data_IF_796507685329
#
_entry.id   IF_796507685329
#
_cell.length_a   1.000
_cell.length_b   1.000
_cell.length_c   1.000
_cell.angle_alpha   90.00
_cell.angle_beta   90.00
_cell.angle_gamma   90.00
#
_symmetry.space_group_name_H-M   'P 1'
#
loop_
_entity.id
_entity.type
_entity.pdbx_description
1 polymer ?
#
# COMPACT_ATOMS: atom_id res chain seq x y z
N UNK A 1 -4.73 19.19 2.71
CA UNK A 1 -5.85 20.13 2.87
C UNK A 1 -6.16 20.28 4.50
N UNK A 2 -6.90 21.17 4.84
CA UNK A 2 -7.52 20.94 6.26
C UNK A 2 -8.81 22.13 6.56
N UNK A 3 -9.45 21.35 7.49
CA UNK A 3 -10.80 21.27 7.16
C UNK A 3 -11.71 21.82 9.05
N UNK A 4 -11.37 22.81 9.22
CA UNK A 4 -12.19 23.29 10.71
C UNK A 4 -13.55 22.57 10.98
N UNK A 5 -13.71 21.78 11.99
CA UNK A 5 -14.98 21.29 12.42
C UNK A 5 -15.97 22.09 13.24
N UNK A 6 -17.14 22.25 13.13
CA UNK A 6 -17.93 22.65 13.95
C UNK A 6 -17.98 22.75 15.03
N UNK A 7 -17.30 21.50 16.11
CA UNK A 7 -16.78 20.97 17.44
C UNK A 7 -15.36 21.81 17.43
N UNK A 8 -14.56 22.82 16.90
CA UNK A 8 -12.95 23.58 16.81
C UNK A 8 -12.26 22.51 16.81
N UNK A 9 -12.82 21.49 16.12
CA UNK A 9 -11.56 20.32 16.12
C UNK A 9 -11.15 20.68 14.29
N UNK A 10 -9.73 20.05 13.59
CA UNK A 10 -9.36 20.29 12.71
C UNK A 10 -8.85 19.03 12.10
N UNK A 11 -9.69 18.21 10.80
CA UNK A 11 -9.56 17.37 9.56
C UNK A 11 -8.07 17.89 8.92
N UNK A 12 -7.11 17.21 8.69
CA UNK A 12 -6.32 17.44 8.10
C UNK A 12 -6.27 16.17 6.87
N UNK A 13 -6.33 16.31 5.48
CA UNK A 13 -6.45 15.36 4.54
C UNK A 13 -5.16 15.41 3.47
N UNK A 14 -4.48 14.59 3.34
CA UNK A 14 -2.99 14.72 2.46
C UNK A 14 -3.97 13.72 1.01
N UNK A 15 -3.31 14.59 0.17
CA UNK A 15 -3.89 13.75 -1.14
C UNK A 15 -2.69 12.67 -1.49
N UNK A 16 -2.95 11.74 -1.91
CA UNK A 16 -2.22 10.77 -2.73
C UNK A 16 -1.77 11.22 -3.90
N UNK A 17 -0.77 10.54 -4.40
CA UNK A 17 -0.31 10.91 -5.91
C UNK A 17 -1.00 11.48 -6.85
N UNK A 18 -0.61 12.83 -7.30
CA UNK A 18 -0.67 13.63 -8.43
C UNK A 18 -0.10 12.77 -9.37
N UNK A 19 -0.67 13.20 -10.90
CA UNK A 19 -0.53 12.82 -12.77
C UNK A 19 1.38 13.34 -12.78
N UNK A 20 1.84 13.47 -11.69
CA UNK A 20 2.76 14.37 -12.16
C UNK A 20 4.25 13.45 -11.78
N UNK A 21 5.17 13.48 -12.56
CA UNK A 21 6.18 12.58 -13.00
C UNK A 21 6.99 13.08 -11.17
N UNK A 22 6.90 14.02 -10.49
CA UNK A 22 7.52 13.87 -9.10
C UNK A 22 6.82 13.22 -7.83
N UNK A 23 5.39 13.16 -7.92
CA UNK A 23 4.70 12.00 -7.29
C UNK A 23 4.91 10.81 -7.32
N UNK A 24 5.15 10.69 -9.14
CA UNK A 24 5.25 9.02 -8.97
C UNK A 24 6.95 8.54 -8.84
N UNK A 25 8.02 9.41 -8.54
CA UNK A 25 9.16 9.67 -8.18
C UNK A 25 9.28 9.38 -6.53
N UNK A 26 8.22 9.98 -5.66
CA UNK A 26 8.27 9.92 -4.39
C UNK A 26 7.45 8.68 -4.34
N UNK A 27 6.45 8.20 -4.69
CA UNK A 27 6.22 6.89 -4.76
C UNK A 27 7.24 5.78 -4.80
N UNK A 28 7.59 5.93 -5.66
CA UNK A 28 8.94 4.97 -5.55
C UNK A 28 9.91 5.14 -4.72
N UNK A 29 10.26 6.27 -4.26
CA UNK A 29 11.05 6.27 -2.89
C UNK A 29 10.82 6.17 -1.66
N UNK A 30 9.70 5.78 -1.60
CA UNK A 30 8.83 5.57 -0.39
C UNK A 30 8.82 4.04 0.12
N UNK A 31 8.73 2.94 -1.26
CA UNK A 31 9.64 1.83 -1.29
C UNK A 31 10.83 0.99 -0.98
N UNK A 32 11.73 2.57 -0.48
CA UNK A 32 13.24 1.77 -0.17
C UNK A 32 13.82 3.54 0.77
N UNK A 33 13.48 4.27 0.28
CA UNK A 33 13.82 5.08 1.85
C UNK A 33 12.92 5.19 3.12
N UNK A 34 13.94 5.31 4.29
CA UNK A 34 13.04 5.04 4.94
C UNK A 34 12.33 6.74 5.21
N UNK A 35 12.77 7.65 4.52
CA UNK A 35 11.90 8.83 4.92
C UNK A 35 11.97 9.44 3.11
N UNK A 36 11.15 9.92 2.95
CA UNK A 36 10.36 10.78 1.70
C UNK A 36 10.62 12.30 1.52
N UNK A 37 10.85 12.95 0.82
CA UNK A 37 10.61 14.76 1.52
C UNK A 37 9.36 15.04 1.60
N UNK A 38 7.87 14.55 0.58
CA UNK A 38 6.54 15.18 1.36
C UNK A 38 6.12 14.45 2.40
N UNK A 39 7.22 13.62 2.74
CA UNK A 39 6.60 12.79 4.42
C UNK A 39 7.22 14.37 5.30
N UNK A 40 8.40 14.78 5.36
CA UNK A 40 8.49 16.18 5.93
C UNK A 40 7.91 17.00 5.48
N UNK A 41 7.23 17.49 4.55
CA UNK A 41 6.54 18.44 4.25
C UNK A 41 4.98 18.12 4.73
N UNK A 42 4.64 17.28 5.19
CA UNK A 42 3.46 16.58 5.50
C UNK A 42 3.20 17.36 7.25
N UNK A 43 4.65 16.52 7.43
CA UNK A 43 5.44 17.03 9.11
C UNK A 43 4.86 18.40 9.24
N UNK A 44 5.58 19.33 8.55
CA UNK A 44 6.11 20.81 8.47
C UNK A 44 4.34 21.25 8.23
N UNK A 45 3.23 21.09 7.01
CA UNK A 45 2.22 21.29 7.13
C UNK A 45 1.47 20.81 8.38
N UNK A 46 1.44 19.60 9.12
CA UNK A 46 0.61 19.32 10.11
C UNK A 46 1.01 20.42 11.66
N UNK A 47 2.20 20.26 11.79
CA UNK A 47 2.79 22.00 12.90
C UNK A 47 2.52 23.08 12.57
N UNK A 48 2.27 23.06 11.25
CA UNK A 48 1.89 24.52 10.89
C UNK A 48 0.61 24.98 10.81
N UNK A 49 -0.06 24.27 10.87
CA UNK A 49 -1.73 24.08 11.22
C UNK A 49 -2.15 23.90 12.75
N UNK A 50 -1.32 23.25 13.16
CA UNK A 50 -1.55 22.94 14.95
C UNK A 50 -1.23 24.55 15.49
N UNK A 51 -0.75 25.53 15.09
CA UNK A 51 -0.09 26.42 15.34
C UNK A 51 -1.61 27.54 15.85
N UNK A 52 -1.92 27.64 14.54
CA UNK A 52 -3.10 28.21 14.17
C UNK A 52 -4.28 28.14 14.64
N UNK A 53 -4.36 26.62 14.90
CA UNK A 53 -5.71 25.87 15.68
C UNK A 53 -5.55 24.97 16.60
N UNK A 54 -6.37 24.99 18.00
CA UNK A 54 -5.98 24.57 19.17
C UNK A 54 -6.96 23.41 19.10
N UNK A 55 -8.04 22.90 18.37
CA UNK A 55 -8.50 21.72 18.58
C UNK A 55 -7.96 20.28 18.71
N UNK A 56 -8.56 19.88 18.58
CA UNK A 56 -7.92 17.98 18.48
C UNK A 56 -7.88 17.72 16.86
N UNK A 57 -7.30 17.27 16.64
CA UNK A 57 -6.35 16.55 15.12
C UNK A 57 -6.92 15.79 14.86
N UNK A 58 -7.38 15.45 13.67
CA UNK A 58 -7.96 14.13 12.73
C UNK A 58 -6.96 13.92 11.79
N UNK A 59 -6.34 13.36 11.07
CA UNK A 59 -5.43 13.13 10.22
C UNK A 59 -5.29 11.70 9.25
N UNK A 60 -5.54 12.30 8.02
CA UNK A 60 -6.46 11.35 6.88
C UNK A 60 -5.54 11.48 5.86
N UNK A 61 -5.42 10.60 5.23
CA UNK A 61 -5.18 10.49 3.35
C UNK A 61 -5.63 9.03 2.64
N UNK A 62 -6.00 9.07 1.47
CA UNK A 62 -5.69 7.51 0.56
C UNK A 62 -4.59 7.22 -0.31
N UNK A 63 -4.57 6.54 -0.20
CA UNK A 63 -2.65 6.10 -1.25
C UNK A 63 -1.67 6.61 -0.30
N UNK A 64 -0.96 7.03 -1.05
CA UNK A 64 0.50 7.92 -0.39
C UNK A 64 -0.11 8.84 0.63
N UNK A 65 -1.36 9.43 0.38
CA UNK A 65 -1.76 10.44 1.15
C UNK A 65 -1.96 9.96 2.87
N UNK A 66 -2.36 8.76 2.69
CA UNK A 66 -2.41 7.68 4.23
C UNK A 66 -1.22 7.28 5.10
N UNK A 67 -0.02 7.42 4.24
CA UNK A 67 0.99 7.08 4.69
C UNK A 67 1.30 8.47 5.35
N UNK A 68 1.34 9.68 4.38
CA UNK A 68 1.74 10.92 4.42
C UNK A 68 1.11 10.87 6.33
N UNK A 69 0.06 10.88 6.11
CA UNK A 69 -0.92 10.88 7.21
C UNK A 69 0.02 10.24 8.42
N UNK A 70 0.30 9.43 8.68
CA UNK A 70 0.77 8.54 9.45
C UNK A 70 2.34 8.81 9.98
N UNK A 71 2.99 8.70 8.96
CA UNK A 71 4.70 9.73 8.96
C UNK A 71 4.42 11.08 9.60
N UNK A 72 3.25 11.88 9.44
CA UNK A 72 3.58 13.19 9.95
C UNK A 72 2.80 12.87 11.27
N UNK A 73 2.14 12.30 11.62
CA UNK A 73 1.57 11.94 12.96
C UNK A 73 2.55 11.25 14.05
N UNK A 74 3.38 10.42 13.60
CA UNK A 74 4.51 9.79 14.21
C UNK A 74 5.34 10.26 14.55
N UNK A 75 5.91 11.49 13.82
CA UNK A 75 7.02 12.40 13.69
C UNK A 75 7.06 13.83 14.59
N UNK A 76 5.71 14.29 14.35
CA UNK A 76 5.03 15.59 15.01
C UNK A 76 5.55 15.21 16.78
N UNK A 77 6.14 16.52 17.15
CA UNK A 77 6.38 16.81 18.59
C UNK A 77 5.54 15.97 19.65
N UNK A 78 5.86 15.87 20.71
CA UNK A 78 4.59 15.25 21.91
C UNK A 78 3.50 16.24 21.93
N UNK A 79 3.64 17.45 21.99
CA UNK A 79 2.75 18.07 22.50
C UNK A 79 1.66 17.92 21.93
N UNK A 80 1.82 18.20 20.12
CA UNK A 80 0.73 17.86 18.72
C UNK A 80 0.71 16.42 18.79
N UNK A 81 1.30 15.62 19.38
CA UNK A 81 0.87 14.25 18.92
C UNK A 81 -0.41 14.35 20.01
N UNK A 82 -0.52 14.70 21.56
CA UNK A 82 -1.02 14.48 22.28
C UNK A 82 -2.60 15.38 21.63
N UNK A 83 -2.40 16.18 21.13
CA UNK A 83 -3.49 16.34 20.48
C UNK A 83 -4.19 15.33 19.20
N UNK A 84 -3.79 14.64 18.73
CA UNK A 84 -4.08 13.50 17.68
C UNK A 84 -5.23 12.91 18.05
N UNK A 85 -6.34 12.72 17.96
CA UNK A 85 -7.45 11.98 18.28
C UNK A 85 -7.72 10.85 17.20
N UNK A 86 -7.60 10.82 16.14
CA UNK A 86 -7.12 9.59 15.39
C UNK A 86 -6.45 10.05 13.81
N UNK A 87 -5.84 8.90 13.63
CA UNK A 87 -5.27 8.79 12.18
C UNK A 87 -5.74 8.07 11.17
N UNK A 88 -6.10 8.08 9.89
CA UNK A 88 -6.52 7.44 9.10
C UNK A 88 -5.98 7.03 8.10
N UNK A 89 -5.45 5.94 7.91
CA UNK A 89 -4.75 5.44 6.62
C UNK A 89 -5.91 4.44 5.75
N UNK A 90 -5.98 5.25 5.08
CA UNK A 90 -7.17 4.60 3.59
C UNK A 90 -6.15 4.34 2.58
N UNK A 91 -6.34 2.95 2.82
CA UNK A 91 -5.21 1.97 1.86
C UNK A 91 -3.87 2.30 1.18
N UNK A 92 -3.55 2.82 2.28
CA UNK A 92 -2.07 3.53 2.00
C UNK A 92 -1.42 2.68 2.33
N UNK A 93 0.11 2.56 1.88
CA UNK A 93 1.64 1.95 1.86
C UNK A 93 1.97 1.88 3.44
N UNK A 94 2.11 0.76 4.11
CA UNK A 94 2.64 1.10 5.51
C UNK A 94 4.20 1.27 5.58
N UNK A 95 4.75 1.09 6.37
CA UNK A 95 6.11 1.44 7.15
C UNK A 95 6.98 0.35 7.30
N UNK A 96 8.69 1.01 7.31
CA UNK A 96 9.57 -0.61 7.97
C UNK A 96 9.34 -0.46 9.19
N UNK A 97 9.92 -1.59 9.31
CA UNK A 97 9.95 -2.13 11.09
C UNK A 97 10.89 -1.48 11.43
N UNK A 98 11.59 -1.02 11.49
CA UNK A 98 12.58 -0.11 11.75
C UNK A 98 12.33 1.43 12.64
N UNK A 99 11.59 2.04 11.34
CA UNK A 99 10.24 3.04 11.58
C UNK A 99 9.03 2.68 12.97
N UNK A 100 8.73 1.97 12.64
CA UNK A 100 7.66 1.42 13.51
C UNK A 100 7.90 1.07 15.13
N UNK A 101 9.63 0.22 15.00
CA UNK A 101 9.83 0.67 16.17
C UNK A 101 9.98 1.73 16.90
N UNK A 102 10.20 2.78 16.36
CA UNK A 102 10.60 4.04 17.15
C UNK A 102 9.72 4.26 18.00
N UNK A 103 9.97 5.10 19.26
CA UNK A 103 9.14 5.47 20.36
C UNK A 103 8.31 6.89 19.88
N UNK A 104 8.34 7.64 18.96
CA UNK A 104 7.05 8.59 18.90
C UNK A 104 6.38 7.56 17.30
N UNK A 105 6.36 6.94 17.13
CA UNK A 105 5.54 5.86 16.14
C UNK A 105 4.81 5.10 17.34
N UNK A 106 5.26 4.81 18.16
CA UNK A 106 4.41 4.07 19.47
C UNK A 106 4.12 4.61 20.17
N UNK A 107 3.98 5.62 20.22
CA UNK A 107 2.78 6.35 20.82
C UNK A 107 1.67 7.06 20.01
N UNK A 108 2.40 6.72 18.76
CA UNK A 108 0.80 7.02 17.87
C UNK A 108 0.11 6.14 17.47
N UNK A 109 0.38 4.80 17.68
CA UNK A 109 0.22 3.41 16.71
C UNK A 109 -1.07 3.28 17.27
N UNK A 110 -1.35 3.63 19.00
CA UNK A 110 -2.90 3.31 19.54
C UNK A 110 -3.65 3.70 18.44
N UNK A 111 -3.91 4.87 17.72
CA UNK A 111 -5.00 5.77 17.26
C UNK A 111 -4.68 5.75 15.66
N UNK A 112 -3.85 5.21 15.28
CA UNK A 112 -4.18 4.39 13.49
C UNK A 112 -5.26 3.76 13.25
N UNK A 113 -6.06 4.02 12.51
CA UNK A 113 -6.56 3.42 12.09
C UNK A 113 -6.38 3.18 10.48
N UNK A 114 -5.95 1.88 9.79
CA UNK A 114 -5.58 1.15 8.96
C UNK A 114 -7.00 0.53 8.04
N UNK A 115 -7.41 1.46 7.09
CA UNK A 115 -8.28 0.05 6.35
C UNK A 115 -7.38 -0.11 4.51
N UNK A 116 -8.13 -1.09 4.57
CA UNK A 116 -7.50 -1.99 3.30
C UNK A 116 -8.70 -2.79 2.72
N UNK A 117 -9.07 -2.44 1.66
CA UNK A 117 -9.76 -3.36 0.51
C UNK A 117 -9.37 -5.01 0.82
N UNK A 118 -10.43 -5.63 0.40
CA UNK A 118 -10.22 -7.33 0.38
C UNK A 118 -9.25 -7.68 -0.62
N UNK A 119 -8.74 -7.26 -1.32
CA UNK A 119 -7.62 -7.47 -2.38
C UNK A 119 -6.68 -5.98 -2.64
N UNK A 120 -6.80 -5.54 -1.43
CA UNK A 120 -5.07 -4.54 -1.65
C UNK A 120 -4.11 -5.03 -1.73
N UNK A 121 -3.23 -4.31 -2.95
CA UNK A 121 -1.94 -4.47 -3.23
C UNK A 121 -0.92 -3.01 -2.82
N UNK A 122 -1.96 -1.82 -3.27
CA UNK A 122 -1.69 -0.77 -2.45
C UNK A 122 -1.06 -0.66 -1.01
N UNK A 123 -2.12 -0.76 -0.12
CA UNK A 123 -1.35 -0.89 1.23
C UNK A 123 -0.60 -2.53 1.20
N UNK A 124 -0.61 -3.32 1.13
CA UNK A 124 0.48 -4.44 1.02
C UNK A 124 1.98 -3.92 0.28
N UNK A 125 2.12 -3.24 -0.10
CA UNK A 125 3.47 -2.80 -1.23
C UNK A 125 4.61 -2.66 0.34
N UNK A 126 4.06 -2.25 1.70
CA UNK A 126 5.41 -1.94 2.33
C UNK A 126 3.97 -2.70 3.83
N UNK A 127 5.20 -3.03 4.86
CA UNK A 127 4.63 -3.82 6.29
C UNK A 127 3.94 -2.91 7.40
N UNK A 128 2.81 -3.65 7.39
CA UNK A 128 1.93 -2.95 8.59
C UNK A 128 1.90 -3.87 10.01
N UNK A 129 2.80 -3.33 10.58
CA UNK A 129 2.31 -4.18 11.98
C UNK A 129 1.00 -3.45 12.67
N UNK A 130 0.63 -2.35 12.58
CA UNK A 130 -0.86 -2.19 13.18
C UNK A 130 -1.84 -3.05 12.31
N UNK A 131 -2.60 -3.13 13.33
CA UNK A 131 -4.11 -3.77 13.28
C UNK A 131 -4.70 -2.69 12.08
N UNK A 132 -4.84 -3.84 10.96
CA UNK A 132 -6.07 -3.11 9.99
C UNK A 132 -6.89 -3.65 9.43
N UNK A 133 -7.95 -2.62 9.17
CA UNK A 133 -9.43 -3.19 8.82
C UNK A 133 -9.60 -3.79 7.59
N UNK A 134 -9.77 -4.95 6.91
CA UNK A 134 -10.11 -5.49 6.42
C UNK A 134 -11.40 -4.23 5.38
N UNK A 135 -11.65 -4.30 4.05
CA UNK A 135 -13.04 -3.85 3.75
C UNK A 135 -13.66 -4.56 2.57
N UNK A 136 -14.88 -4.77 2.33
CA UNK A 136 -15.59 -5.25 1.54
C UNK A 136 -15.53 -3.76 0.28
N UNK A 137 -15.32 -4.60 -0.88
CA UNK A 137 -15.45 -3.33 -2.19
C UNK A 137 -16.25 -4.23 -3.39
N UNK A 138 -16.38 -3.70 -3.97
CA UNK A 138 -17.62 -4.24 -5.24
C UNK A 138 -16.83 -4.45 -6.40
N UNK A 139 -15.33 -3.93 -6.65
CA UNK A 139 -15.00 -4.06 -7.08
C UNK A 139 -13.81 -5.10 -7.27
N UNK A 140 -12.72 -5.61 -8.25
CA UNK A 140 -11.85 -6.70 -8.53
C UNK A 140 -10.40 -5.96 -8.58
N UNK A 141 -9.19 -6.83 -7.91
CA UNK A 141 -8.16 -5.75 -7.73
C UNK A 141 -7.73 -4.90 -7.53
N UNK A 142 -6.33 -4.14 -8.55
CA UNK A 142 -6.07 -3.24 -7.72
C UNK A 142 -7.68 -1.66 -8.58
N UNK A 143 -8.90 -2.46 -8.93
CA UNK A 143 -10.08 -1.30 -8.88
C UNK A 143 -10.53 -1.43 -7.73
N UNK A 144 -10.45 -1.68 -6.80
CA UNK A 144 -10.74 -1.94 -5.24
C UNK A 144 -10.03 -0.47 -4.86
N UNK A 145 -8.78 -0.11 -5.17
CA UNK A 145 -7.93 0.96 -4.91
C UNK A 145 -8.78 1.79 -4.59
N UNK A 146 -9.76 1.94 -5.39
CA UNK A 146 -11.12 3.38 -6.01
C UNK A 146 -11.70 2.90 -4.15
N UNK A 147 -11.97 4.32 -3.03
CA UNK A 147 -12.22 4.14 -2.15
C UNK A 147 -14.12 4.33 -2.81
N UNK A 148 -14.64 4.86 -3.88
CA UNK A 148 -16.00 4.32 -4.17
C UNK A 148 -15.93 3.24 -4.29
N UNK A 149 -15.36 2.30 -4.32
CA UNK A 149 -16.17 0.90 -4.48
C UNK A 149 -16.12 0.26 -3.08
N UNK A 150 -15.81 0.74 -2.38
CA UNK A 150 -16.01 0.53 -0.93
C UNK A 150 -17.77 0.68 -0.27
N UNK A 151 -17.81 -0.55 -0.19
CA UNK A 151 -19.05 -1.09 1.04
C UNK A 151 -19.72 -0.25 2.12
N UNK A 152 -20.66 0.00 2.23
CA UNK A 152 -21.33 1.00 3.42
C UNK A 152 -22.17 -0.14 4.14
N UNK A 153 -22.08 -0.09 5.27
CA UNK A 153 -23.03 -0.57 6.01
C UNK A 153 -24.21 0.60 6.43
N UNK A 154 -24.86 1.41 6.59
CA UNK A 154 -25.07 2.63 7.09
C UNK A 154 -24.36 3.67 7.18
N UNK A 155 -23.63 3.87 8.37
CA UNK A 155 -22.23 4.77 8.47
C UNK A 155 -21.31 4.61 8.93
N UNK A 156 -20.93 3.07 8.26
CA UNK A 156 -19.61 2.27 8.90
C UNK A 156 -19.37 1.37 7.27
N UNK A 157 -18.20 1.35 6.89
CA UNK A 157 -18.11 0.33 6.32
C UNK A 157 -18.15 -1.33 6.58
N UNK A 158 -18.21 -2.11 5.73
CA UNK A 158 -18.63 -3.80 5.69
C UNK A 158 -17.10 -4.48 5.90
N UNK A 159 -17.33 -4.50 7.40
CA UNK A 159 -15.94 -5.50 7.47
C UNK A 159 -15.72 -7.30 6.88
N UNK A 160 -14.67 -7.60 7.14
CA UNK A 160 -14.24 -8.43 6.43
C UNK A 160 -13.46 -9.11 7.38
N UNK A 161 -13.55 -10.63 7.61
CA UNK A 161 -12.36 -11.03 8.85
C UNK A 161 -10.45 -11.23 8.34
N UNK A 162 -10.58 -11.49 6.91
CA UNK A 162 -9.37 -11.19 6.50
C UNK A 162 -9.01 -10.65 4.86
N UNK A 163 -7.99 -10.29 4.23
CA UNK A 163 -7.81 -10.05 2.68
C UNK A 163 -8.26 -11.58 2.01
N UNK A 164 -7.99 -11.58 0.75
CA UNK A 164 -8.41 -12.64 0.24
C UNK A 164 -7.06 -13.75 0.02
N UNK A 165 -7.16 -14.95 -0.19
CA UNK A 165 -6.56 -15.91 -0.38
C UNK A 165 -5.35 -15.24 -2.14
N UNK A 166 -5.88 -14.23 -2.88
CA UNK A 166 -5.15 -14.43 -3.80
C UNK A 166 -4.32 -12.73 -3.83
N UNK A 167 -4.61 -12.26 -2.67
CA UNK A 167 -4.29 -11.11 -2.05
C UNK A 167 -2.99 -11.61 -0.76
N UNK A 168 -3.32 -12.45 0.01
CA UNK A 168 -2.24 -12.78 1.02
C UNK A 168 -1.09 -13.41 0.17
N UNK A 169 -1.56 -14.65 -1.07
CA UNK A 169 -0.88 -15.03 -2.31
C UNK A 169 0.21 -13.86 -2.61
N UNK A 170 -0.28 -12.84 -3.45
CA UNK A 170 0.31 -11.87 -3.98
C UNK A 170 1.16 -11.09 -3.23
N UNK A 171 1.03 -10.89 -1.86
CA UNK A 171 1.55 -10.20 -0.91
C UNK A 171 2.98 -11.02 0.15
N UNK A 172 2.76 -12.49 0.15
CA UNK A 172 3.72 -13.41 -0.11
C UNK A 172 4.60 -13.68 -0.93
N UNK A 173 4.22 -13.69 -2.12
CA UNK A 173 5.56 -13.79 -3.53
C UNK A 173 6.12 -12.10 -3.53
N UNK A 174 5.17 -11.28 -3.19
CA UNK A 174 6.00 -10.01 -3.57
C UNK A 174 7.08 -9.60 -2.58
N UNK A 175 6.73 -9.92 -1.03
CA UNK A 175 7.66 -9.95 0.06
C UNK A 175 8.82 -10.75 -0.27
N UNK A 176 8.78 -12.12 -0.80
CA UNK A 176 9.89 -13.46 -1.03
C UNK A 176 10.71 -12.77 -2.54
N UNK A 177 9.88 -11.59 -3.43
CA UNK A 177 10.74 -11.46 -4.37
C UNK A 177 11.25 -10.07 -4.15
N UNK A 178 11.15 -9.35 -3.36
CA UNK A 178 11.45 -8.31 -2.51
C UNK A 178 12.71 -8.36 -1.70
N UNK A 179 12.70 -9.91 -0.80
CA UNK A 179 13.77 -10.02 0.10
C UNK A 179 15.15 -10.10 -0.01
N UNK A 180 15.06 -10.46 -1.88
CA UNK A 180 16.68 -11.08 -2.82
C UNK A 180 16.97 -9.65 -3.64
N UNK A 181 16.29 -8.10 -3.36
CA UNK A 181 16.76 -6.76 -3.98
C UNK A 181 17.39 -6.04 -3.40
N UNK A 182 18.11 -5.40 -4.16
CA UNK A 182 18.52 -3.79 -3.68
C UNK A 182 17.34 -3.05 -3.30
N UNK A 183 17.45 -2.17 -2.38
CA UNK A 183 16.55 -0.85 -2.50
C UNK A 183 16.04 -0.05 -3.53
N UNK A 184 16.97 0.11 -4.23
CA UNK A 184 16.57 0.52 -5.64
C UNK A 184 16.19 -0.38 -7.22
N UNK A 185 16.40 -1.46 -6.50
CA UNK A 185 15.51 -2.14 -7.63
C UNK A 185 13.97 -2.53 -7.08
N UNK A 186 13.94 -2.74 -6.00
CA UNK A 186 12.32 -3.03 -5.59
C UNK A 186 11.50 -2.19 -6.08
N UNK A 187 12.00 -1.01 -6.10
CA UNK A 187 10.98 0.58 -6.04
C UNK A 187 10.84 0.30 -8.22
N UNK A 188 11.46 0.05 -8.74
CA UNK A 188 11.69 -0.10 -10.38
C UNK A 188 10.66 -1.42 -10.59
N UNK A 189 10.58 -2.11 -9.73
CA UNK A 189 10.31 -3.36 -10.06
C UNK A 189 8.21 -3.38 -9.64
N UNK A 190 8.14 -2.65 -8.40
CA UNK A 190 7.00 -2.52 -8.16
C UNK A 190 5.83 -1.56 -8.76
N UNK A 191 6.66 -0.53 -9.68
CA UNK A 191 5.94 0.81 -10.19
C UNK A 191 5.58 -0.08 -11.43
N UNK A 192 7.09 -1.14 -12.51
CA UNK A 192 6.98 -1.63 -13.51
C UNK A 192 5.09 -2.37 -13.14
N UNK A 193 5.46 -3.51 -12.12
CA UNK A 193 4.39 -4.18 -11.93
C UNK A 193 2.97 -3.12 -12.12
N UNK A 194 2.66 -2.43 -11.23
CA UNK A 194 1.86 -1.53 -10.80
C UNK A 194 1.28 -1.31 -12.38
N UNK A 195 2.13 -0.45 -13.16
CA UNK A 195 1.70 0.15 -14.58
C UNK A 195 1.18 -0.64 -15.52
N UNK A 196 2.09 -2.12 -15.65
CA UNK A 196 1.65 -2.98 -16.16
C UNK A 196 0.37 -3.22 -15.62
N UNK A 197 -0.07 -3.58 -14.45
CA UNK A 197 -1.44 -4.43 -13.83
C UNK A 197 -2.66 -3.39 -14.53
N UNK A 198 -2.29 -2.22 -14.01
CA UNK A 198 -2.86 -0.67 -13.97
C UNK A 198 -3.40 -0.35 -15.65
N UNK A 199 -2.39 -1.09 -16.83
CA UNK A 199 -2.85 -0.73 -18.16
C UNK A 199 -3.37 -1.72 -18.71
N UNK A 200 -2.96 -3.10 -18.23
CA UNK A 200 -4.26 -4.64 -18.44
C UNK A 200 -5.49 -4.46 -17.60
N UNK A 201 -6.70 -4.67 -18.70
CA UNK A 201 -8.20 -4.91 -18.22
C UNK A 201 -8.20 -6.09 -17.13
N UNK A 202 -7.01 -6.72 -16.63
CA UNK A 202 -6.86 -8.31 -16.22
C UNK A 202 -7.71 -8.51 -14.83
N UNK A 203 -8.71 -8.70 -14.37
CA UNK A 203 -9.36 -8.75 -13.35
C UNK A 203 -9.21 -10.51 -12.47
N UNK A 204 -7.98 -10.90 -13.03
CA UNK A 204 -7.36 -12.09 -12.07
C UNK A 204 -6.19 -12.31 -13.10
N UNK A 205 -5.67 -12.49 -11.99
CA UNK A 205 -3.86 -13.96 -11.99
C UNK A 205 -3.93 -14.42 -13.06
N UNK A 206 -5.22 -15.28 -13.65
CA UNK A 206 -5.22 -16.07 -14.53
C UNK A 206 -5.83 -15.24 -15.96
N UNK A 207 -5.88 -13.97 -16.04
CA UNK A 207 -6.27 -12.78 -17.07
C UNK A 207 -4.61 -12.80 -17.20
N UNK A 208 -3.36 -12.69 -16.14
CA UNK A 208 -1.47 -12.33 -16.33
C UNK A 208 -1.07 -13.48 -17.15
N UNK A 209 -2.03 -14.78 -16.75
CA UNK A 209 -1.19 -15.70 -17.58
C UNK A 209 -0.37 -15.45 -19.07
N UNK A 210 0.83 -16.06 -18.58
CA UNK A 210 2.07 -15.59 -19.71
C UNK A 210 1.49 -16.28 -21.12
N UNK A 211 0.30 -16.84 -21.32
CA UNK A 211 -0.08 -17.45 -22.69
C UNK A 211 -0.76 -16.53 -23.27
N UNK A 212 -1.67 -15.34 -22.47
CA UNK A 212 -2.83 -14.32 -23.02
C UNK A 212 -1.71 -13.07 -23.86
N UNK A 213 -1.18 -13.36 -24.92
CA UNK A 213 -0.27 -12.75 -25.99
C UNK A 213 -0.78 -11.33 -26.23
N UNK A 214 -2.04 -11.13 -26.16
CA UNK A 214 -2.35 -9.63 -26.82
C UNK A 214 -2.43 -8.20 -25.00
N UNK A 215 -2.14 -9.12 -23.97
CA UNK A 215 -2.04 -8.51 -22.81
C UNK A 215 -0.36 -8.23 -22.47
N UNK A 216 0.44 -8.98 -23.11
CA UNK A 216 1.93 -9.21 -23.59
C UNK A 216 2.01 -7.96 -24.39
N UNK A 217 1.54 -7.50 -25.65
CA UNK A 217 1.65 -6.47 -26.35
C UNK A 217 1.46 -5.10 -25.96
N UNK A 218 0.36 -5.10 -25.41
CA UNK A 218 0.41 -3.89 -23.93
C UNK A 218 1.47 -3.32 -23.30
N UNK A 219 1.99 -4.73 -22.27
CA UNK A 219 2.88 -4.53 -21.65
C UNK A 219 4.14 -3.77 -22.39
N UNK A 220 4.32 -4.86 -23.19
CA UNK A 220 5.63 -4.42 -24.52
C UNK A 220 5.85 -2.68 -25.08
N UNK A 221 4.19 -2.36 -24.99
CA UNK A 221 4.35 -1.15 -25.80
C UNK A 221 4.61 -0.20 -25.29
N UNK A 222 4.28 -0.49 -23.84
CA UNK A 222 4.83 0.63 -22.66
C UNK A 222 6.54 0.35 -22.44
N UNK A 223 7.20 -0.96 -22.82
CA UNK A 223 7.92 -0.71 -22.64
C UNK A 223 8.70 -0.31 -23.38
N UNK A 224 8.56 -0.26 -25.00
CA UNK A 224 8.93 0.48 -26.18
C UNK A 224 9.54 1.80 -25.83
N UNK A 225 8.93 2.61 -25.20
CA UNK A 225 9.22 4.46 -24.74
C UNK A 225 10.46 4.36 -23.97
N UNK A 226 10.68 3.41 -23.24
CA UNK A 226 12.32 2.97 -21.83
C UNK A 226 13.39 2.72 -23.15
N UNK A 227 14.82 2.91 -22.65
CA UNK A 227 15.74 2.68 -23.28
C UNK A 227 16.14 1.54 -23.20
N UNK A 228 17.23 0.86 -24.25
CA UNK A 228 17.04 -0.86 -23.81
C UNK A 228 17.52 -1.06 -22.63
N UNK A 229 18.70 -0.68 -21.54
CA UNK A 229 19.24 -1.12 -20.21
C UNK A 229 17.88 -1.06 -19.01
N UNK A 230 17.31 -0.21 -19.08
CA UNK A 230 15.83 -0.29 -18.57
C UNK A 230 14.78 -1.26 -18.53
N UNK A 231 14.74 -1.26 -20.08
CA UNK A 231 13.65 -2.22 -20.64
C UNK A 231 14.22 -3.77 -19.88
N UNK A 232 15.91 -4.21 -20.21
CA UNK A 232 16.17 -5.61 -19.83
C UNK A 232 15.71 -5.72 -18.28
N UNK A 233 16.51 -4.56 -17.69
CA UNK A 233 16.23 -4.57 -16.30
C UNK A 233 15.02 -4.78 -15.74
N UNK A 234 13.92 -4.35 -16.07
CA UNK A 234 12.59 -4.49 -15.88
C UNK A 234 11.61 -5.62 -16.85
N UNK A 235 12.44 -6.58 -17.68
CA UNK A 235 12.31 -7.70 -18.12
C UNK A 235 12.32 -9.15 -17.23
N UNK A 236 13.80 -9.09 -16.38
CA UNK A 236 14.32 -9.89 -15.80
C UNK A 236 13.30 -9.91 -14.36
N UNK A 237 13.37 -8.35 -13.66
CA UNK A 237 12.39 -8.47 -12.66
C UNK A 237 10.88 -9.16 -13.00
N UNK A 238 9.82 -8.79 -13.89
CA UNK A 238 8.96 -9.45 -14.10
C UNK A 238 9.25 -11.00 -13.93
N UNK A 239 9.83 -11.60 -15.11
CA UNK A 239 10.46 -12.73 -15.43
C UNK A 239 10.58 -13.09 -13.12
N UNK A 240 11.58 -12.43 -13.04
CA UNK A 240 11.75 -13.40 -11.34
C UNK A 240 10.57 -12.68 -10.05
N UNK A 241 9.15 -12.15 -10.56
CA UNK A 241 8.33 -11.97 -10.01
C UNK A 241 7.29 -13.39 -10.16
N UNK A 242 7.47 -13.41 -11.49
CA UNK A 242 6.56 -14.13 -11.86
C UNK A 242 6.93 -15.82 -11.44
N UNK A 243 7.49 -16.45 -11.40
CA UNK A 243 8.81 -17.39 -10.83
C UNK A 243 8.52 -17.22 -9.07
N UNK A 244 8.69 -16.36 -8.74
CA UNK A 244 8.39 -16.17 -7.04
C UNK A 244 6.69 -17.12 -6.95
N UNK A 245 5.81 -16.12 -7.47
CA UNK A 245 5.15 -16.33 -7.67
C UNK A 245 4.44 -17.95 -7.83
N UNK A 246 4.33 -18.77 -8.94
CA UNK A 246 4.90 -19.94 -9.00
C UNK A 246 5.49 -20.82 -7.97
N UNK A 247 6.58 -20.40 -7.38
CA UNK A 247 7.49 -20.78 -5.82
C UNK A 247 6.30 -21.32 -4.88
N UNK A 248 5.78 -19.63 -4.44
CA UNK A 248 4.41 -19.74 -3.33
C UNK A 248 3.58 -20.60 -3.23
N UNK A 249 2.66 -20.68 -4.74
CA UNK A 249 1.88 -21.12 -5.33
C UNK A 249 1.83 -23.01 -5.35
N UNK A 250 3.34 -22.97 -5.86
CA UNK A 250 3.99 -24.37 -5.22
C UNK A 250 3.96 -25.14 -3.72
N UNK A 251 4.34 -24.48 -3.13
CA UNK A 251 4.93 -24.39 -1.43
C UNK A 251 3.57 -24.64 -0.86
N UNK A 252 2.79 -23.42 -1.07
CA UNK A 252 1.25 -24.08 -0.29
C UNK A 252 0.37 -24.96 -1.03
N UNK A 253 0.31 -25.46 -2.06
CA UNK A 253 -0.33 -27.09 -2.58
C UNK A 253 0.34 -28.04 -2.27
N UNK A 254 2.06 -27.68 -1.67
CA UNK A 254 2.20 -28.39 -1.06
C UNK A 254 1.96 -29.16 0.18
N UNK A 255 1.92 -27.49 1.18
CA UNK A 255 1.35 -27.49 2.44
C UNK A 255 -0.06 -27.52 3.26
N UNK A 256 -0.91 -27.22 1.67
CA UNK A 256 -2.30 -27.96 1.83
C UNK A 256 -2.09 -29.73 1.82
N UNK A 257 -1.49 -30.52 1.22
CA UNK A 257 -1.51 -31.88 0.40
C UNK A 257 -0.98 -32.63 1.91
N UNK A 258 0.22 -31.74 2.60
CA UNK A 258 0.80 -32.39 3.88
C UNK A 258 -0.24 -32.15 4.95
N UNK A 259 -1.53 -30.68 5.14
CA UNK A 259 -2.18 -30.63 6.39
C UNK A 259 -3.05 -31.57 5.63
N UNK A 260 -3.65 -31.79 4.55
CA UNK A 260 -4.58 -33.25 4.47
C UNK A 260 -4.33 -34.50 4.35
N UNK A 261 -2.96 -34.75 4.34
CA UNK A 261 -2.89 -36.16 4.70
C UNK A 261 -2.65 -36.15 6.17
N UNK A 262 -2.06 -35.10 6.81
CA UNK A 262 -1.94 -35.56 8.16
C UNK A 262 -3.43 -35.58 8.92
N UNK A 263 -4.47 -35.03 8.58
CA UNK A 263 -5.84 -34.98 8.82
C UNK A 263 -6.71 -36.27 8.36
N UNK A 264 -5.86 -36.85 7.62
CA UNK A 264 -6.32 -38.26 7.00
C UNK A 264 -5.64 -39.57 8.15
N UNK A 265 -4.42 -39.42 8.89
CA UNK A 265 -3.98 -39.81 9.92
C UNK A 265 -4.09 -39.86 11.27
N UNK A 266 -5.23 -38.79 11.77
CA UNK A 266 -6.27 -38.56 12.83
C UNK A 266 -7.62 -39.67 13.12
#
# INVERSE_FOLDING_TARGET
>A
MSFLLETGDICIAFRGTDSTLVGWKEDFNMSFLPVIPSQHDALEYVEQISEHYKGRLYICGHSKGGNLAVYASAFANEALQDRIAGVYNMDGPGFDKTIIKQASFQRILPRIYTYVPQSSVVGMLLQHEEAYHVIQSNQLSLWQHDPYSWQLEGADFIYLQSITASSELFDHALKQWMSHMEDSQRALAVDAIYDVLSRTNANTIKDLSITNIKNMLVILKGFSELDEDTRKVLQEMLISFFSSMVKVMGDNLLRIKQNENKALQK
#
